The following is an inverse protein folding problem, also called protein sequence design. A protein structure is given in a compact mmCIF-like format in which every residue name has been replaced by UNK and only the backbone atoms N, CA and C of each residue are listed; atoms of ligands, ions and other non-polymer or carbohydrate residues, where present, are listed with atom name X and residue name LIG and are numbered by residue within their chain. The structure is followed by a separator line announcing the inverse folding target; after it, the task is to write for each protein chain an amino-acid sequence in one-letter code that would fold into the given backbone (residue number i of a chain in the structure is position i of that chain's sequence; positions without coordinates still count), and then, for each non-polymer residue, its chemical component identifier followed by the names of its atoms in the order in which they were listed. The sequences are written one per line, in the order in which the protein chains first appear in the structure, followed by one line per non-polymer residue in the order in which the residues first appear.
data_IF_162250783392
#
_entry.id   IF_162250783392
#
_cell.length_a   1.000
_cell.length_b   1.000
_cell.length_c   1.000
_cell.angle_alpha   90.00
_cell.angle_beta   90.00
_cell.angle_gamma   90.00
#
_symmetry.space_group_name_H-M   'P 1'
#
loop_
_entity.id
_entity.type
_entity.pdbx_description
1 polymer ?
#
# COMPACT_ATOMS: atom_id res chain seq x y z
N UNK A 1 -11.87 -2.07 -8.84
CA UNK A 1 -11.27 -2.02 -9.81
C UNK A 1 -11.39 -0.89 -11.31
N UNK A 2 -10.42 -0.65 -12.14
CA UNK A 2 -11.02 0.29 -13.09
C UNK A 2 -9.71 0.16 -14.14
N UNK A 3 -9.41 -0.08 -15.55
CA UNK A 3 -8.52 0.22 -16.00
C UNK A 3 -8.40 1.67 -15.80
N UNK A 4 -6.66 1.80 -16.57
CA UNK A 4 -6.14 3.08 -16.90
C UNK A 4 -6.39 4.10 -18.16
N UNK A 5 -7.35 4.63 -17.47
CA UNK A 5 -7.59 6.46 -18.71
C UNK A 5 -6.64 7.34 -19.49
N UNK A 6 -5.57 7.32 -18.71
CA UNK A 6 -4.58 8.34 -19.30
C UNK A 6 -3.56 7.52 -18.93
N UNK A 7 -3.15 6.56 -19.41
CA UNK A 7 -1.53 6.03 -19.16
C UNK A 7 -0.59 6.41 -20.71
N UNK A 8 0.85 6.86 -20.42
CA UNK A 8 1.35 7.81 -21.25
C UNK A 8 2.32 6.82 -22.17
N UNK A 9 2.55 7.47 -23.32
CA UNK A 9 2.76 6.80 -24.55
C UNK A 9 4.06 5.91 -23.96
N UNK A 10 5.12 6.58 -23.19
CA UNK A 10 5.99 5.65 -22.88
C UNK A 10 5.84 4.54 -22.01
N UNK A 11 4.60 4.14 -21.40
CA UNK A 11 4.37 2.78 -20.70
C UNK A 11 3.27 1.99 -21.82
N UNK A 12 3.08 2.73 -23.07
CA UNK A 12 2.71 1.70 -23.90
C UNK A 12 3.70 1.72 -24.32
N UNK A 13 4.93 1.87 -24.85
CA UNK A 13 6.22 1.71 -25.34
C UNK A 13 6.87 0.28 -24.27
N UNK A 14 6.82 0.50 -23.19
CA UNK A 14 7.13 -0.51 -22.26
C UNK A 14 6.41 -1.86 -22.23
N UNK A 15 5.06 -1.82 -22.80
CA UNK A 15 4.08 -2.81 -22.68
C UNK A 15 4.56 -3.92 -24.33
N UNK A 16 4.68 -2.65 -25.03
CA UNK A 16 5.46 -3.34 -26.71
C UNK A 16 6.68 -3.80 -26.48
N UNK A 17 7.34 -3.23 -25.49
CA UNK A 17 8.86 -3.96 -25.03
C UNK A 17 9.23 -5.40 -24.94
N UNK A 18 7.87 -5.41 -23.58
CA UNK A 18 7.75 -6.42 -23.08
C UNK A 18 7.03 -7.48 -24.07
N UNK A 19 6.45 -6.91 -24.84
CA UNK A 19 5.59 -7.72 -26.13
C UNK A 19 6.66 -8.72 -27.11
N UNK A 20 7.64 -7.82 -27.51
CA UNK A 20 9.13 -8.00 -27.73
C UNK A 20 10.24 -8.92 -27.30
N UNK A 21 9.99 -9.15 -26.28
CA UNK A 21 10.91 -10.07 -25.31
C UNK A 21 10.11 -11.16 -25.15
N UNK A 22 8.96 -11.61 -26.17
CA UNK A 22 8.07 -13.03 -25.84
C UNK A 22 7.53 -12.58 -23.97
N UNK A 23 7.34 -11.80 -23.53
CA UNK A 23 7.10 -11.73 -22.46
C UNK A 23 5.30 -11.59 -22.80
N UNK A 24 4.75 -12.61 -21.70
CA UNK A 24 2.87 -12.55 -22.09
C UNK A 24 2.23 -11.80 -22.14
N UNK A 25 1.41 -11.18 -22.84
CA UNK A 25 0.80 -9.40 -22.74
C UNK A 25 -0.53 -9.73 -21.38
N UNK A 26 -0.74 -8.97 -20.34
CA UNK A 26 -2.11 -9.41 -19.93
C UNK A 26 -3.04 -8.19 -19.54
N UNK A 27 -4.49 -8.27 -19.54
CA UNK A 27 -5.08 -7.44 -19.81
C UNK A 27 -5.97 -6.95 -18.31
N UNK A 28 -5.78 -8.54 -17.43
CA UNK A 28 -5.89 -8.08 -15.97
C UNK A 28 -5.08 -9.54 -15.25
N UNK A 29 -5.06 -8.79 -14.61
CA UNK A 29 -3.63 -9.75 -13.16
C UNK A 29 -4.70 -10.14 -12.24
N UNK A 30 -5.72 -10.08 -11.97
CA UNK A 30 -7.08 -10.97 -11.19
C UNK A 30 -7.79 -11.90 -11.60
N UNK A 31 -6.85 -12.52 -12.61
CA UNK A 31 -7.86 -14.08 -13.06
C UNK A 31 -7.48 -14.96 -12.32
N UNK A 32 -6.57 -15.14 -11.74
CA UNK A 32 -5.66 -16.24 -11.24
C UNK A 32 -4.59 -16.94 -11.77
N UNK A 33 -4.26 -16.51 -12.86
CA UNK A 33 -2.85 -16.19 -13.45
C UNK A 33 -2.29 -14.97 -13.75
N UNK A 34 -1.34 -14.85 -13.44
CA UNK A 34 -0.94 -13.02 -13.50
C UNK A 34 0.65 -13.06 -13.93
N UNK A 35 1.27 -14.02 -14.59
CA UNK A 35 2.19 -14.29 -15.11
C UNK A 35 2.23 -13.44 -16.68
N UNK A 36 3.60 -12.50 -16.57
CA UNK A 36 2.95 -11.65 -18.04
C UNK A 36 3.37 -10.27 -17.34
N UNK A 37 2.70 -9.12 -17.93
CA UNK A 37 3.24 -7.78 -18.45
C UNK A 37 2.21 -7.63 -19.04
N UNK A 38 1.70 -5.77 -17.90
CA UNK A 38 0.09 -4.91 -18.73
C UNK A 38 0.15 -3.70 -17.68
N UNK A 39 -1.02 -3.12 -18.23
CA UNK A 39 -1.40 -2.34 -17.59
C UNK A 39 -1.98 -2.59 -16.13
N UNK A 40 -1.57 -1.47 -15.15
CA UNK A 40 -2.03 -2.05 -13.78
C UNK A 40 -3.54 -1.62 -13.94
N UNK A 41 -4.62 -2.11 -13.06
CA UNK A 41 -5.47 -1.73 -12.92
C UNK A 41 -5.52 -1.04 -11.53
N UNK A 42 -6.37 0.08 -11.21
CA UNK A 42 -6.47 1.39 -10.32
C UNK A 42 -7.65 1.02 -9.20
N UNK A 43 -7.48 1.61 -8.22
CA UNK A 43 -8.99 2.03 -7.58
C UNK A 43 -8.65 3.60 -7.42
N UNK A 44 -9.61 3.75 -8.57
CA UNK A 44 -9.66 5.67 -8.82
C UNK A 44 -11.18 5.10 -9.43
N UNK A 45 -12.01 6.70 -8.92
CA UNK A 45 -13.22 6.57 -9.75
C UNK A 45 -13.63 7.23 -10.36
N UNK A 46 -14.52 7.14 -11.12
CA UNK A 46 -14.59 7.19 -12.65
C UNK A 46 -15.87 7.56 -13.05
N UNK A 47 -17.02 8.26 -11.66
CA UNK A 47 -17.95 8.45 -12.06
C UNK A 47 -18.31 10.23 -12.13
N UNK A 48 -18.89 10.92 -12.82
CA UNK A 48 -19.31 12.22 -12.61
C UNK A 48 -18.82 13.25 -11.78
N UNK A 49 -19.39 12.52 -10.55
CA UNK A 49 -19.01 13.85 -9.21
C UNK A 49 -17.66 13.62 -8.25
N UNK A 50 -17.08 12.38 -8.80
CA UNK A 50 -15.55 11.86 -8.43
C UNK A 50 -14.59 10.91 -9.26
N UNK A 51 -14.55 12.06 -10.42
CA UNK A 51 -13.90 11.31 -11.47
C UNK A 51 -12.35 11.41 -11.19
N UNK A 52 -11.42 11.31 -11.24
CA UNK A 52 -9.92 10.90 -11.03
C UNK A 52 -9.07 10.79 -9.70
N UNK A 53 -10.82 10.92 -8.79
CA UNK A 53 -10.42 10.50 -7.33
C UNK A 53 -10.07 9.51 -7.10
N UNK A 54 -9.04 9.06 -5.47
CA UNK A 54 -9.06 8.08 -5.05
C UNK A 54 -10.02 7.21 -4.72
N UNK A 55 -10.26 5.82 -4.82
CA UNK A 55 -11.12 5.14 -4.07
C UNK A 55 -10.64 4.39 -2.91
N UNK A 56 -10.19 4.86 -2.05
CA UNK A 56 -9.81 4.56 -0.95
C UNK A 56 -11.00 3.57 0.08
N UNK A 57 -10.58 2.86 0.84
CA UNK A 57 -11.47 1.95 1.34
C UNK A 57 -12.35 2.70 2.26
N UNK A 58 -12.17 3.95 3.00
CA UNK A 58 -12.90 5.00 3.45
C UNK A 58 -13.54 5.36 2.44
N UNK A 59 -13.58 5.98 1.69
CA UNK A 59 -14.29 6.69 0.48
C UNK A 59 -15.21 5.77 0.08
N UNK A 60 -15.32 4.40 -0.15
CA UNK A 60 -15.77 3.71 -0.76
C UNK A 60 -16.63 2.88 0.11
N UNK A 61 -16.52 2.49 1.25
CA UNK A 61 -17.14 2.03 2.50
C UNK A 61 -17.58 2.54 3.63
N UNK A 62 -17.12 3.95 3.99
CA UNK A 62 -17.43 4.99 5.15
C UNK A 62 -17.66 5.65 4.88
N UNK A 63 -17.38 6.55 3.86
CA UNK A 63 -18.00 8.46 3.55
C UNK A 63 -19.68 8.06 3.37
N UNK A 64 -19.62 7.15 2.51
CA UNK A 64 -20.87 6.77 1.73
C UNK A 64 -22.39 6.80 2.91
N UNK A 65 -21.43 6.01 4.05
CA UNK A 65 -22.56 5.68 5.11
C UNK A 65 -22.63 6.51 6.20
N UNK A 66 -21.47 7.32 6.96
CA UNK A 66 -21.15 7.11 7.50
C UNK A 66 -22.54 8.39 8.50
N UNK A 67 -22.88 9.64 8.04
CA UNK A 67 -24.05 10.36 8.14
C UNK A 67 -25.21 9.40 8.72
N UNK A 68 -25.45 8.73 7.63
CA UNK A 68 -26.67 7.98 7.40
C UNK A 68 -26.83 6.89 8.56
N UNK A 69 -25.64 6.33 9.03
CA UNK A 69 -25.55 4.54 9.80
C UNK A 69 -25.63 5.33 10.88
N UNK A 70 -26.54 5.59 11.85
CA UNK A 70 -26.91 5.58 13.68
C UNK A 70 -26.21 5.15 13.78
N UNK A 71 -25.65 3.12 13.84
CA UNK A 71 -24.85 2.48 14.55
C UNK A 71 -23.16 2.64 13.87
N UNK A 72 -22.81 3.25 12.90
CA UNK A 72 -21.55 3.84 12.85
C UNK A 72 -21.20 4.71 13.49
N UNK A 73 -19.96 5.09 14.04
CA UNK A 73 -19.21 5.64 14.83
C UNK A 73 -17.50 6.11 13.82
N UNK A 74 -16.50 6.88 13.84
CA UNK A 74 -15.54 6.71 13.75
C UNK A 74 -14.86 7.51 14.36
N UNK A 75 -14.20 6.85 15.19
CA UNK A 75 -13.19 8.23 16.06
C UNK A 75 -11.58 8.19 15.39
N UNK A 76 -11.30 9.48 14.95
CA UNK A 76 -9.99 9.56 14.50
C UNK A 76 -9.16 10.06 15.74
N UNK A 77 -7.58 10.25 15.04
CA UNK A 77 -7.00 10.56 15.94
C UNK A 77 -6.76 9.66 17.45
N UNK A 78 -7.40 8.91 17.30
CA UNK A 78 -7.13 7.73 18.51
C UNK A 78 -5.93 6.49 18.58
N UNK A 79 -5.33 6.46 19.44
CA UNK A 79 -4.32 5.30 19.28
C UNK A 79 -4.09 4.60 20.42
N UNK A 80 -4.82 3.43 20.08
CA UNK A 80 -5.23 2.36 20.74
C UNK A 80 -4.24 1.69 21.32
N UNK A 81 -3.89 1.75 22.53
CA UNK A 81 -2.80 1.25 23.44
C UNK A 81 -2.74 -0.13 23.75
N UNK A 82 -4.12 -1.06 24.16
CA UNK A 82 -3.83 -2.20 24.47
C UNK A 82 -5.65 -2.67 24.12
N UNK A 83 -5.78 -3.85 24.02
CA UNK A 83 -7.22 -4.38 24.64
C UNK A 83 -7.18 -4.71 25.56
N UNK A 84 -8.48 -4.88 26.94
CA UNK A 84 -9.10 -4.94 27.72
C UNK A 84 -9.54 -6.23 27.53
N UNK A 85 -9.31 -7.63 28.47
CA UNK A 85 -9.27 -8.72 28.49
C UNK A 85 -10.09 -8.70 30.16
N UNK A 86 -11.54 -9.72 29.97
CA UNK A 86 -11.90 -10.52 31.15
C UNK A 86 -11.86 -11.98 31.20
N UNK A 87 -10.37 -12.12 31.90
CA UNK A 87 -9.80 -13.29 32.00
C UNK A 87 -9.45 -13.52 30.17
N UNK A 88 -9.72 -14.42 29.40
CA UNK A 88 -9.43 -14.81 28.04
C UNK A 88 -10.21 -13.82 27.34
N UNK A 89 -11.55 -13.23 27.44
CA UNK A 89 -12.27 -13.07 26.38
C UNK A 89 -11.79 -11.02 26.39
N UNK A 90 -11.64 -10.80 25.00
CA UNK A 90 -11.73 -9.41 24.96
C UNK A 90 -13.17 -8.53 24.94
N UNK A 91 -13.01 -7.94 25.76
CA UNK A 91 -14.04 -6.99 26.21
C UNK A 91 -14.06 -5.45 26.21
N UNK A 92 -13.43 -5.14 25.58
CA UNK A 92 -13.02 -3.70 24.83
C UNK A 92 -11.28 -3.37 24.76
N UNK A 93 -11.25 -1.60 24.16
CA UNK A 93 -9.74 -1.40 24.41
C UNK A 93 -9.66 0.21 25.15
N UNK A 94 -8.33 0.41 25.57
CA UNK A 94 -7.81 1.22 26.03
C UNK A 94 -7.01 2.12 25.28
N UNK A 95 -7.56 3.10 24.97
CA UNK A 95 -6.95 3.91 23.78
C UNK A 95 -6.84 5.83 24.30
N UNK A 96 -5.64 6.50 23.20
CA UNK A 96 -5.38 7.95 23.78
C UNK A 96 -6.09 8.36 23.05
N UNK A 97 -6.90 9.50 23.04
CA UNK A 97 -7.39 10.43 22.22
C UNK A 97 -7.88 12.14 22.87
N UNK A 98 -7.36 12.92 22.13
CA UNK A 98 -6.93 14.69 22.68
C UNK A 98 -5.92 14.54 23.94
N UNK A 99 -5.09 13.98 23.66
CA UNK A 99 -4.14 13.82 25.14
C UNK A 99 -4.63 12.89 26.44
N UNK A 100 -5.66 12.60 26.81
CA UNK A 100 -6.59 11.73 27.23
C UNK A 100 -6.59 10.20 27.22
N UNK A 101 -6.66 9.17 28.19
CA UNK A 101 -7.24 7.69 28.17
C UNK A 101 -8.32 7.62 28.43
N UNK A 102 -8.94 7.14 27.40
CA UNK A 102 -10.54 6.61 27.20
C UNK A 102 -10.44 5.19 27.42
N UNK A 103 -11.31 4.47 27.76
CA UNK A 103 -11.83 2.82 27.70
C UNK A 103 -13.42 3.06 26.95
N UNK A 104 -13.65 2.01 25.71
CA UNK A 104 -14.54 1.77 25.25
C UNK A 104 -14.62 0.33 25.43
N UNK A 105 -15.99 -0.26 25.30
CA UNK A 105 -16.50 -1.25 25.78
C UNK A 105 -17.15 -2.38 24.31
N UNK A 106 -16.58 -3.46 24.11
CA UNK A 106 -16.72 -3.77 23.41
C UNK A 106 -18.07 -5.45 23.53
N UNK A 107 -19.32 -5.38 23.04
CA UNK A 107 -20.17 -6.22 23.65
C UNK A 107 -20.72 -7.11 22.67
N UNK A 108 -19.80 -7.64 21.64
CA UNK A 108 -19.60 -8.60 20.78
C UNK A 108 -18.11 -9.10 20.96
N UNK A 109 -17.28 -8.16 20.13
CA UNK A 109 -16.00 -8.62 19.24
C UNK A 109 -15.41 -7.30 19.20
N UNK A 110 -14.06 -8.05 19.38
CA UNK A 110 -12.94 -6.66 19.20
C UNK A 110 -12.27 -7.19 17.83
N UNK A 111 -12.33 -6.59 16.52
CA UNK A 111 -11.90 -6.50 15.56
C UNK A 111 -10.30 -5.75 15.46
N UNK A 112 -9.37 -6.48 15.27
CA UNK A 112 -7.87 -5.82 14.67
C UNK A 112 -7.16 -6.07 14.10
N UNK A 113 -7.23 -4.75 13.30
CA UNK A 113 -6.74 -4.31 11.86
C UNK A 113 -5.94 -2.94 11.72
N UNK A 114 -4.78 -3.68 12.79
CA UNK A 114 -4.06 -1.76 12.92
C UNK A 114 -2.58 -2.09 11.89
N UNK A 115 -2.66 -3.08 11.07
CA UNK A 115 -1.54 -3.17 10.21
C UNK A 115 0.09 -4.43 10.70
N UNK A 116 0.62 -4.39 10.04
CA UNK A 116 1.88 -5.09 10.28
C UNK A 116 2.18 -5.14 11.18
N UNK A 117 2.74 -4.02 11.55
CA UNK A 117 3.42 -3.54 13.00
C UNK A 117 2.61 -2.93 13.83
N UNK A 118 1.36 -2.66 13.73
CA UNK A 118 0.61 -1.94 15.63
C UNK A 118 -0.19 -3.45 15.44
N UNK A 119 -1.07 -4.39 14.72
CA UNK A 119 -1.80 -5.24 15.33
C UNK A 119 -0.55 -6.07 16.47
N UNK A 120 0.42 -7.23 16.40
CA UNK A 120 1.52 -7.42 16.77
C UNK A 120 1.79 -6.90 18.21
N UNK A 121 2.26 -5.34 18.10
CA UNK A 121 2.45 -4.26 19.03
C UNK A 121 1.46 -4.30 20.16
N UNK A 122 -0.13 -4.30 19.54
CA UNK A 122 -1.15 -4.14 20.46
C UNK A 122 -1.32 -5.02 21.43
N UNK A 123 -1.16 -6.70 20.14
CA UNK A 123 -1.46 -7.68 21.07
C UNK A 123 -0.57 -7.51 22.16
N UNK A 124 0.79 -7.61 22.34
CA UNK A 124 2.39 -7.76 22.46
C UNK A 124 1.96 -6.77 23.83
N UNK A 125 1.46 -5.54 23.95
CA UNK A 125 1.42 -4.55 24.73
C UNK A 125 -0.15 -4.98 25.63
N UNK A 126 -1.17 -5.85 25.17
CA UNK A 126 -2.24 -6.41 26.08
C UNK A 126 -2.12 -7.95 26.84
N UNK A 127 -0.74 -8.37 26.38
CA UNK A 127 -0.17 -9.37 27.43
C UNK A 127 -0.60 -10.75 26.50
N UNK A 128 -0.43 -10.58 24.90
CA UNK A 128 -0.49 -11.56 24.27
C UNK A 128 0.64 -11.43 23.51
N UNK A 129 1.32 -12.82 23.34
CA UNK A 129 2.34 -13.04 22.78
C UNK A 129 3.66 -14.43 23.60
N UNK A 130 5.03 -14.24 22.96
CA UNK A 130 5.54 -15.36 23.58
C UNK A 130 6.05 -14.71 24.88
N UNK A 131 6.40 -15.35 25.83
CA UNK A 131 6.53 -15.03 27.21
C UNK A 131 7.69 -14.16 27.58
N UNK A 132 9.02 -14.57 26.39
CA UNK A 132 9.99 -13.84 26.62
C UNK A 132 9.72 -12.52 25.92
N UNK A 133 9.38 -12.34 24.99
CA UNK A 133 8.70 -10.87 24.19
C UNK A 133 8.05 -10.00 25.41
N UNK A 134 7.45 -10.24 25.84
CA UNK A 134 6.24 -9.84 27.21
C UNK A 134 6.93 -9.01 28.14
N UNK A 135 7.70 -10.34 28.83
CA UNK A 135 7.88 -10.47 30.44
C UNK A 135 9.19 -8.83 30.89
N UNK A 136 10.23 -8.88 29.69
CA UNK A 136 10.94 -8.01 30.07
C UNK A 136 9.86 -6.36 30.28
N UNK A 137 9.37 -6.12 29.80
CA UNK A 137 8.49 -5.23 29.97
C UNK A 137 7.38 -4.84 30.79
N UNK A 138 7.68 -5.95 31.81
CA UNK A 138 6.26 -5.91 33.30
C UNK A 138 5.18 -5.93 32.42
N UNK A 139 4.82 -6.34 31.56
CA UNK A 139 3.37 -6.79 30.96
C UNK A 139 2.69 -8.24 32.02
N UNK A 140 1.69 -8.32 32.15
CA UNK A 140 0.89 -9.75 32.61
C UNK A 140 0.74 -10.66 31.09
N UNK A 141 1.13 -11.68 31.04
CA UNK A 141 0.85 -12.51 30.31
C UNK A 141 -0.77 -13.01 30.57
N UNK A 142 -1.27 -12.87 29.58
CA UNK A 142 -3.09 -13.11 29.46
C UNK A 142 -2.69 -14.62 28.91
N UNK A 143 -2.33 -14.53 27.47
CA UNK A 143 -1.99 -15.76 26.72
C UNK A 143 -0.78 -16.00 26.09
N UNK A 144 -0.22 -16.65 26.12
CA UNK A 144 0.94 -17.43 25.32
C UNK A 144 0.51 -17.72 23.66
N UNK A 145 0.91 -16.79 22.62
CA UNK A 145 0.92 -16.84 21.13
C UNK A 145 2.03 -16.74 20.60
N UNK A 146 3.24 -17.50 20.68
CA UNK A 146 4.39 -17.39 20.53
C UNK A 146 4.97 -17.11 18.84
N UNK A 147 4.13 -17.15 18.00
CA UNK A 147 4.21 -16.51 16.39
C UNK A 147 3.49 -15.02 16.67
N UNK A 148 3.44 -14.34 17.28
CA UNK A 148 2.67 -12.97 17.54
C UNK A 148 4.18 -11.95 17.08
N UNK A 149 4.37 -11.38 16.07
CA UNK A 149 5.57 -10.59 15.94
C UNK A 149 6.18 -11.30 15.54
N UNK A 150 6.11 -12.46 15.19
CA UNK A 150 7.08 -13.12 14.11
C UNK A 150 6.99 -13.09 12.75
N UNK A 151 7.93 -13.56 12.28
CA UNK A 151 7.24 -14.36 10.45
C UNK A 151 7.31 -12.87 9.59
N UNK A 152 7.85 -11.59 10.16
CA UNK A 152 8.09 -10.55 9.31
C UNK A 152 8.36 -10.71 7.66
N UNK A 153 8.11 -9.97 6.84
CA UNK A 153 8.79 -10.60 5.56
C UNK A 153 8.40 -9.05 4.71
N UNK A 154 9.15 -8.62 3.97
CA UNK A 154 9.02 -7.44 2.78
C UNK A 154 9.42 -7.90 1.51
N UNK A 155 9.17 -7.19 0.61
CA UNK A 155 9.65 -7.18 -0.34
C UNK A 155 10.92 -6.07 -0.91
N UNK A 156 12.04 -7.09 -0.94
CA UNK A 156 13.29 -6.15 -1.73
C UNK A 156 12.78 -5.51 -3.09
N UNK A 157 13.08 -4.02 -2.68
CA UNK A 157 12.86 -3.59 -4.08
C UNK A 157 14.21 -3.40 -4.90
N UNK A 158 14.86 -3.30 -6.26
CA UNK A 158 15.79 -2.93 -6.61
C UNK A 158 15.44 -1.80 -7.86
N UNK A 159 15.92 -0.52 -7.76
CA UNK A 159 15.29 0.42 -9.04
C UNK A 159 16.40 0.29 -9.82
N UNK A 160 16.16 0.82 -11.35
CA UNK A 160 16.87 1.41 -12.76
C UNK A 160 16.12 2.61 -12.63
N UNK A 161 16.86 3.83 -12.74
CA UNK A 161 16.55 4.99 -13.48
C UNK A 161 16.90 5.77 -14.59
N UNK A 162 16.14 5.61 -15.39
CA UNK A 162 16.43 6.45 -16.87
C UNK A 162 16.26 7.56 -16.89
N UNK A 163 16.99 8.36 -17.99
CA UNK A 163 16.87 9.94 -18.01
C UNK A 163 16.17 10.17 -19.95
N UNK A 164 15.78 10.24 -19.75
CA UNK A 164 15.53 10.92 -21.45
C UNK A 164 14.93 12.42 -21.33
N UNK A 165 14.79 12.48 -22.63
CA UNK A 165 14.44 13.79 -23.47
C UNK A 165 12.67 13.84 -23.59
N UNK A 166 12.15 12.92 -23.42
CA UNK A 166 10.86 12.75 -23.26
C UNK A 166 10.01 13.46 -22.07
N UNK A 167 9.71 14.72 -22.59
CA UNK A 167 8.58 15.41 -22.04
C UNK A 167 7.01 14.65 -21.44
N UNK A 168 6.87 13.54 -21.93
CA UNK A 168 5.60 12.86 -21.51
C UNK A 168 6.03 12.26 -20.19
N UNK A 169 6.93 12.42 -19.58
CA UNK A 169 7.34 11.49 -18.09
C UNK A 169 7.46 12.36 -17.54
N UNK A 170 7.46 12.13 -15.94
CA UNK A 170 7.58 13.28 -15.04
C UNK A 170 8.95 13.74 -14.45
N UNK A 171 9.11 14.61 -14.40
CA UNK A 171 10.31 15.31 -14.25
C UNK A 171 10.35 16.29 -13.18
N UNK A 172 11.88 15.90 -12.63
CA UNK A 172 12.02 17.58 -11.70
C UNK A 172 12.97 18.93 -12.57
N UNK A 173 12.49 19.67 -13.17
CA UNK A 173 12.37 20.36 -13.21
C UNK A 173 11.85 22.10 -13.72
N UNK A 174 12.01 23.16 -14.32
CA UNK A 174 10.78 24.40 -14.02
C UNK A 174 9.89 24.09 -15.21
N UNK A 175 10.52 23.11 -16.22
CA UNK A 175 9.28 22.99 -17.17
C UNK A 175 7.98 21.75 -16.72
N UNK A 176 9.05 20.77 -15.87
CA UNK A 176 8.22 19.76 -14.93
C UNK A 176 7.31 20.68 -14.26
N UNK A 177 7.65 21.34 -13.70
CA UNK A 177 6.73 22.43 -12.52
C UNK A 177 5.89 23.02 -12.92
N UNK A 178 5.82 23.55 -14.19
CA UNK A 178 4.46 24.25 -15.06
C UNK A 178 3.87 23.07 -15.75
N UNK A 179 3.98 21.71 -15.99
CA UNK A 179 3.56 20.53 -16.61
C UNK A 179 2.75 20.14 -15.35
N UNK A 180 3.04 19.91 -14.01
CA UNK A 180 2.22 19.80 -13.21
C UNK A 180 1.13 20.52 -12.84
N UNK A 181 1.38 21.65 -12.94
CA UNK A 181 0.73 22.92 -12.56
C UNK A 181 -1.05 22.61 -13.44
N UNK A 182 -0.24 22.75 -14.57
CA UNK A 182 -1.15 22.40 -15.64
C UNK A 182 -1.92 21.07 -15.98
N UNK A 183 -1.41 19.91 -15.17
CA UNK A 183 -2.25 18.43 -14.86
C UNK A 183 -2.82 18.84 -14.08
N UNK A 184 -2.65 19.60 -12.76
CA UNK A 184 -3.72 19.95 -11.77
C UNK A 184 -4.71 20.18 -12.11
N UNK A 185 -4.94 21.53 -12.92
CA UNK A 185 -5.76 21.88 -13.92
C UNK A 185 -7.02 21.31 -14.61
N UNK A 186 -5.94 20.35 -14.86
CA UNK A 186 -6.92 19.83 -16.31
C UNK A 186 -7.49 18.26 -15.10
N UNK A 187 -6.94 17.78 -14.25
CA UNK A 187 -7.41 17.17 -13.19
C UNK A 187 -8.79 17.43 -12.21
N UNK A 188 -8.31 19.35 -12.13
CA UNK A 188 -9.62 19.48 -11.28
C UNK A 188 -10.72 20.25 -12.27
N UNK A 189 -10.81 19.93 -13.52
CA UNK A 189 -11.53 20.55 -14.54
C UNK A 189 -12.49 19.24 -14.98
N UNK A 190 -11.51 18.29 -15.24
CA UNK A 190 -11.84 16.95 -16.29
C UNK A 190 -11.86 15.27 -15.28
N UNK A 191 -10.99 15.81 -14.16
CA UNK A 191 -10.71 14.27 -13.68
C UNK A 191 -9.81 13.20 -13.97
N UNK A 192 -8.97 13.64 -15.29
CA UNK A 192 -8.59 12.96 -16.39
C UNK A 192 -7.43 13.24 -16.62
N UNK A 193 -6.30 12.79 -15.74
CA UNK A 193 -4.97 13.83 -16.15
C UNK A 193 -3.73 12.59 -15.55
N UNK A 194 -2.55 12.71 -15.48
CA UNK A 194 -1.28 12.74 -14.67
C UNK A 194 -1.62 12.43 -13.11
N UNK A 195 -2.31 13.06 -12.79
CA UNK A 195 -2.58 13.28 -11.03
C UNK A 195 -3.30 12.52 -10.86
N UNK A 196 -4.45 11.51 -11.08
CA UNK A 196 -5.13 10.86 -11.56
C UNK A 196 -4.72 9.16 -12.06
N UNK A 197 -3.12 9.53 -12.24
CA UNK A 197 -2.21 8.28 -12.80
C UNK A 197 -2.06 7.78 -11.27
N UNK A 198 -1.42 6.48 -11.22
CA UNK A 198 -0.90 6.01 -10.16
C UNK A 198 0.77 5.99 -10.18
N UNK A 199 1.15 6.66 -11.78
CA UNK A 199 2.60 7.15 -11.77
C UNK A 199 3.27 5.66 -12.33
N UNK A 200 3.02 4.68 -11.39
CA UNK A 200 3.34 3.26 -12.06
C UNK A 200 1.93 2.57 -12.42
N UNK A 201 2.27 2.99 -13.95
CA UNK A 201 1.33 2.69 -15.03
C UNK A 201 1.04 0.93 -15.53
N UNK A 202 2.34 0.55 -15.82
CA UNK A 202 2.56 -0.76 -16.23
C UNK A 202 3.47 -1.44 -15.33
N UNK A 203 3.46 -3.24 -15.47
CA UNK A 203 4.23 -3.33 -15.33
C UNK A 203 4.10 -5.32 -15.39
N UNK A 204 4.40 -5.76 -14.50
CA UNK A 204 4.25 -6.93 -14.53
C UNK A 204 4.66 -8.53 -13.55
N UNK A 205 4.61 -9.96 -13.31
CA UNK A 205 5.03 -10.76 -12.47
C UNK A 205 5.43 -11.76 -13.42
N UNK A 206 6.68 -12.30 -13.15
CA UNK A 206 7.75 -13.10 -13.86
C UNK A 206 8.11 -13.85 -13.25
N UNK A 207 8.81 -15.25 -13.46
CA UNK A 207 9.84 -15.98 -12.70
C UNK A 207 11.05 -16.22 -13.65
N UNK A 208 11.74 -15.96 -12.17
CA UNK A 208 12.85 -16.36 -12.68
C UNK A 208 13.55 -17.70 -13.30
N UNK A 209 12.96 -18.41 -12.30
CA UNK A 209 13.07 -19.85 -13.42
C UNK A 209 11.63 -20.42 -13.89
N UNK A 210 11.82 -20.95 -14.80
CA UNK A 210 10.38 -21.25 -15.22
C UNK A 210 10.46 -22.77 -14.73
N UNK A 211 10.49 -23.57 -13.46
CA UNK A 211 10.30 -24.69 -13.57
C UNK A 211 9.67 -24.13 -12.17
N UNK A 212 9.20 -22.87 -11.68
CA UNK A 212 8.57 -22.28 -10.43
C UNK A 212 6.87 -22.25 -10.48
N UNK A 213 5.99 -22.65 -9.81
CA UNK A 213 4.89 -23.07 -9.47
C UNK A 213 4.12 -21.51 -10.24
N UNK A 214 4.71 -20.25 -9.86
CA UNK A 214 4.36 -19.02 -9.70
C UNK A 214 5.58 -17.88 -9.66
N UNK A 215 5.56 -16.98 -10.87
CA UNK A 215 6.17 -15.62 -10.44
C UNK A 215 6.41 -15.29 -8.60
N UNK A 216 8.40 -15.57 -9.33
CA UNK A 216 8.62 -14.78 -7.81
C UNK A 216 9.39 -13.50 -7.92
N UNK A 217 9.06 -12.69 -8.82
CA UNK A 217 9.37 -11.62 -9.29
C UNK A 217 8.55 -10.70 -9.68
N UNK A 218 8.26 -9.19 -9.20
CA UNK A 218 7.08 -8.40 -9.63
C UNK A 218 7.57 -7.32 -10.15
N UNK A 219 7.73 -6.61 -11.91
CA UNK A 219 8.18 -5.00 -12.14
C UNK A 219 7.22 -4.31 -12.18
N UNK A 220 7.62 -2.97 -11.57
CA UNK A 220 7.00 -1.71 -11.72
C UNK A 220 7.79 -0.82 -12.94
N UNK A 221 6.56 -0.56 -13.88
CA UNK A 221 7.18 0.72 -14.62
C UNK A 221 6.44 1.88 -13.91
N UNK A 222 7.21 3.43 -14.07
CA UNK A 222 7.11 4.08 -13.39
C UNK A 222 7.68 5.24 -13.92
N UNK A 223 6.68 6.24 -14.73
CA UNK A 223 6.78 7.48 -15.88
C UNK A 223 7.18 8.64 -15.14
N UNK A 224 8.41 8.10 -14.17
CA UNK A 224 9.55 9.50 -13.63
C UNK A 224 10.46 8.95 -13.01
N UNK A 225 11.74 9.48 -12.46
CA UNK A 225 13.02 9.31 -11.79
C UNK A 225 12.29 9.07 -9.92
N UNK A 226 12.16 8.09 -10.17
CA UNK A 226 11.66 7.54 -8.65
C UNK A 226 13.18 6.93 -8.11
N UNK A 227 13.72 7.35 -7.22
CA UNK A 227 14.82 7.27 -6.67
C UNK A 227 14.98 6.80 -5.30
N UNK A 228 15.00 6.01 -4.34
CA UNK A 228 15.07 5.63 -2.98
C UNK A 228 13.85 6.50 -2.44
N UNK A 229 12.51 6.10 -3.14
CA UNK A 229 11.36 6.64 -2.69
C UNK A 229 11.16 8.35 -2.36
N UNK A 230 12.06 8.69 -3.70
CA UNK A 230 11.94 10.30 -3.93
C UNK A 230 12.65 10.64 -2.40
N UNK A 231 13.65 10.33 -1.58
CA UNK A 231 14.83 11.13 -0.95
C UNK A 231 16.34 11.43 -2.02
N UNK A 232 15.71 10.74 -2.85
CA UNK A 232 16.91 11.11 -3.69
C UNK A 232 16.32 11.33 -5.23
N UNK A 233 16.66 13.02 -5.54
CA UNK A 233 16.41 13.79 -6.68
C UNK A 233 16.72 13.78 -7.57
N UNK A 234 16.91 13.48 -8.89
CA UNK A 234 17.37 13.40 -10.21
C UNK A 234 16.70 14.83 -10.94
N UNK A 235 17.55 15.78 -11.05
CA UNK A 235 17.23 16.61 -12.28
C UNK A 235 16.95 16.20 -13.88
N UNK A 236 15.71 16.41 -14.74
CA UNK A 236 15.46 16.61 -15.88
C UNK A 236 14.42 15.25 -15.95
N UNK A 237 13.96 14.54 -17.10
CA UNK A 237 12.94 13.64 -17.15
C UNK A 237 13.12 12.24 -17.18
N UNK A 238 12.64 10.97 -17.02
CA UNK A 238 13.01 10.03 -17.23
C UNK A 238 11.72 9.29 -16.53
N UNK A 239 12.14 7.90 -16.38
CA UNK A 239 11.21 6.82 -15.95
C UNK A 239 12.15 5.90 -15.00
N UNK A 240 11.67 4.96 -14.28
CA UNK A 240 12.28 3.98 -13.33
C UNK A 240 11.34 2.80 -13.87
N UNK A 241 12.66 1.84 -13.75
CA UNK A 241 12.22 0.18 -13.31
C UNK A 241 11.96 -0.56 -12.14
N UNK A 242 11.16 -0.63 -11.34
CA UNK A 242 11.22 -1.07 -10.29
C UNK A 242 11.42 -2.73 -10.28
N UNK A 243 11.95 -3.56 -9.51
CA UNK A 243 12.12 -5.14 -9.35
C UNK A 243 12.05 -5.71 -8.09
N UNK A 244 10.88 -6.17 -7.68
CA UNK A 244 10.65 -6.38 -6.05
C UNK A 244 10.67 -8.03 -6.04
N UNK A 245 11.47 -8.74 -5.40
CA UNK A 245 11.43 -9.65 -4.88
C UNK A 245 9.92 -10.06 -4.16
N UNK A 246 9.48 -10.97 -4.42
CA UNK A 246 7.69 -11.25 -4.39
C UNK A 246 8.27 -12.70 -2.81
N UNK A 247 9.07 -13.31 -3.19
CA UNK A 247 8.69 -14.08 -1.76
C UNK A 247 10.43 -14.22 -1.11
N UNK A 248 10.97 -13.36 -0.43
CA UNK A 248 12.19 -13.36 -0.04
C UNK A 248 12.16 -14.25 1.22
N UNK A 249 13.28 -15.10 1.66
CA UNK A 249 13.46 -15.97 2.54
C UNK A 249 13.66 -15.66 3.72
N UNK A 250 14.10 -14.23 3.57
CA UNK A 250 14.69 -13.94 4.91
C UNK A 250 13.62 -13.56 5.96
N UNK A 251 13.09 -13.54 6.88
CA UNK A 251 12.16 -13.61 8.50
C UNK A 251 12.49 -12.30 8.85
N UNK A 252 11.94 -11.23 9.71
CA UNK A 252 12.03 -10.53 10.55
C UNK A 252 10.70 -10.89 12.06
N UNK A 253 11.09 -9.94 12.82
CA UNK A 253 10.34 -9.96 13.82
C UNK A 253 9.97 -8.31 14.41
N UNK A 254 8.49 -8.14 14.98
CA UNK A 254 8.00 -6.43 15.33
C UNK A 254 7.82 -6.81 16.90
N UNK A 255 8.82 -6.46 17.43
CA UNK A 255 8.98 -6.59 19.51
C UNK A 255 8.22 -5.39 19.93
N UNK A 256 7.83 -5.64 21.15
CA UNK A 256 8.06 -3.90 21.89
C UNK A 256 9.25 -3.77 22.30
N UNK A 257 9.78 -2.08 22.20
CA UNK A 257 11.37 -1.50 22.59
C UNK A 257 10.68 -0.82 24.08
N UNK A 258 9.47 -0.73 24.28
CA UNK A 258 9.09 -0.29 25.83
C UNK A 258 7.24 -1.06 26.14
N UNK A 259 6.94 -1.02 27.43
CA UNK A 259 5.83 -1.40 27.55
C UNK A 259 4.53 0.19 26.95
#
# INVERSE_FOLDING_TARGET
MSNQKAAKPISHAYIEACANSQVRIRDDFNTGDNEGAGFWQSTIFHSENKNGQRCSTAAAYLLPYVENRKNLEIITKANVMRIIFAGKKAVGLEYMHQGKKKKIRAHKEVILSAGSFMSPTILQRSGIGALEDIKPHGIKLIHELPGVGKNLQDHIDFNFCFKTNDKNTLGFSPGGFFKILGETAKWLTHGNSMISSTLSEAGGFLKTDQSLDRPDIQHHFVIGLIDDHLRKLHYGYGYSCHVCLLRPYSRGTVSLASA
#
